data_IF_884150083161
#
_entry.id   IF_884150083161
#
_cell.length_a   1.000
_cell.length_b   1.000
_cell.length_c   1.000
_cell.angle_alpha   90.00
_cell.angle_beta   90.00
_cell.angle_gamma   90.00
#
_symmetry.space_group_name_H-M   'P 1'
#
loop_
_entity.id
_entity.type
_entity.pdbx_description
1 polymer ?
#
# COMPACT_ATOMS: atom_id res chain seq x y z
N UNK A 1 31.82 -14.06 -1.25
CA UNK A 1 29.79 -14.38 -1.42
C UNK A 1 29.20 -13.06 -1.35
N UNK A 2 29.80 -11.90 -1.60
CA UNK A 2 29.02 -10.36 -1.79
C UNK A 2 27.82 -10.53 -2.33
N UNK A 3 28.18 -11.30 -3.80
CA UNK A 3 27.32 -11.09 -4.74
C UNK A 3 25.62 -11.30 -5.08
N UNK A 4 25.72 -12.18 -3.91
CA UNK A 4 24.24 -12.91 -3.57
C UNK A 4 23.64 -11.81 -2.49
N UNK A 5 24.05 -11.64 -1.26
CA UNK A 5 23.81 -10.48 -0.43
C UNK A 5 22.84 -9.04 -1.14
N UNK A 6 23.54 -8.91 -2.43
CA UNK A 6 23.33 -7.85 -3.38
C UNK A 6 21.61 -7.85 -4.13
N UNK A 7 22.03 -9.08 -4.61
CA UNK A 7 20.33 -9.94 -5.14
C UNK A 7 19.19 -9.46 -3.80
N UNK A 8 19.59 -9.91 -2.79
CA UNK A 8 18.81 -10.45 -1.73
C UNK A 8 18.20 -9.25 -1.14
N UNK A 9 19.27 -7.89 -1.07
CA UNK A 9 18.87 -6.42 -0.74
C UNK A 9 18.07 -6.05 -2.09
N UNK A 10 18.36 -5.78 -3.36
CA UNK A 10 17.34 -5.21 -4.01
C UNK A 10 16.01 -5.90 -4.29
N UNK A 11 15.77 -6.72 -3.99
CA UNK A 11 14.73 -8.15 -4.15
C UNK A 11 13.73 -7.43 -3.01
N UNK A 12 14.09 -7.13 -1.45
CA UNK A 12 13.76 -6.34 -0.29
C UNK A 12 13.45 -5.41 -0.96
N UNK A 13 13.96 -4.36 -1.69
CA UNK A 13 14.04 -3.04 -1.57
C UNK A 13 12.27 -3.07 -2.66
N UNK A 14 12.63 -3.73 -3.60
CA UNK A 14 11.24 -4.15 -4.90
C UNK A 14 10.21 -4.27 -3.91
N UNK A 15 10.31 -5.33 -3.48
CA UNK A 15 8.70 -5.50 -2.64
C UNK A 15 8.41 -4.76 -1.63
N UNK A 16 9.09 -4.08 -1.02
CA UNK A 16 8.57 -2.34 -0.14
C UNK A 16 8.38 -1.53 -0.84
N UNK A 17 9.05 -1.55 -2.06
CA UNK A 17 8.28 -0.56 -2.86
C UNK A 17 6.73 -1.06 -3.29
N UNK A 18 6.53 -2.15 -3.78
CA UNK A 18 5.50 -2.75 -4.20
C UNK A 18 4.29 -2.41 -3.27
N UNK A 19 4.55 -3.40 -1.73
CA UNK A 19 3.58 -2.60 -0.85
C UNK A 19 3.32 -1.16 -0.60
N UNK A 20 4.59 -0.32 -0.28
CA UNK A 20 4.03 0.87 -0.47
C UNK A 20 3.06 1.61 -1.39
N UNK A 21 3.24 1.04 -2.59
CA UNK A 21 2.71 1.43 -4.10
C UNK A 21 1.30 0.92 -4.20
N UNK A 22 1.33 -0.19 -3.61
CA UNK A 22 -0.48 -0.56 -3.69
C UNK A 22 -1.20 -0.36 -2.49
N UNK A 23 -0.24 0.47 -1.49
CA UNK A 23 -1.38 0.98 -0.66
C UNK A 23 -1.59 2.23 -0.47
N UNK A 24 -0.45 2.92 -1.55
CA UNK A 24 -0.85 4.46 -2.16
C UNK A 24 -1.85 4.70 -3.16
N UNK A 25 -2.00 3.68 -3.65
CA UNK A 25 -3.31 2.90 -4.82
C UNK A 25 -4.24 3.07 -4.25
N UNK A 26 -4.45 1.87 -2.82
CA UNK A 26 -5.96 1.64 -2.16
C UNK A 26 -6.48 3.18 -1.07
N UNK A 27 -5.52 4.12 -0.77
CA UNK A 27 -5.92 5.47 -0.42
C UNK A 27 -6.28 6.25 -1.12
N UNK A 28 -5.87 6.03 -2.81
CA UNK A 28 -6.40 6.99 -3.80
C UNK A 28 -7.42 6.59 -4.29
N UNK A 29 -8.05 5.40 -4.54
CA UNK A 29 -9.04 4.84 -4.92
C UNK A 29 -10.08 5.48 -3.61
N UNK A 30 -9.86 5.10 -2.47
CA UNK A 30 -10.62 5.40 -1.23
C UNK A 30 -10.98 6.59 -1.10
N UNK A 31 -10.32 7.79 -1.54
CA UNK A 31 -10.62 9.17 -1.67
C UNK A 31 -11.34 9.45 -2.53
N UNK A 32 -11.02 8.92 -4.22
CA UNK A 32 -11.84 8.99 -5.17
C UNK A 32 -13.32 8.57 -4.54
N UNK A 33 -13.38 7.55 -4.05
CA UNK A 33 -14.75 6.63 -3.66
C UNK A 33 -15.25 7.57 -2.79
N UNK A 34 -15.17 8.77 -2.63
CA UNK A 34 -15.73 9.82 -1.76
C UNK A 34 -15.71 8.90 0.53
N UNK A 35 -14.61 8.36 0.27
CA UNK A 35 -14.19 7.39 1.48
C UNK A 35 -13.52 8.12 2.63
N UNK A 36 -13.17 7.65 3.55
CA UNK A 36 -12.27 8.25 4.77
C UNK A 36 -11.38 7.13 5.24
N UNK A 37 -10.08 7.23 4.43
CA UNK A 37 -8.52 6.58 4.83
C UNK A 37 -8.42 6.47 6.14
N UNK A 38 -8.90 5.45 6.91
CA UNK A 38 -8.78 5.04 8.51
C UNK A 38 -8.28 4.13 8.75
N UNK A 39 -7.35 4.42 9.74
CA UNK A 39 -6.33 2.58 10.07
C UNK A 39 -6.07 1.73 9.09
N UNK A 40 -5.60 2.29 7.61
CA UNK A 40 -5.43 1.57 7.23
C UNK A 40 -6.74 0.58 5.90
N UNK A 41 -7.69 0.96 6.45
CA UNK A 41 -8.87 0.61 5.63
C UNK A 41 -9.53 1.78 4.96
N UNK A 42 -10.24 1.51 4.03
CA UNK A 42 -11.29 2.50 3.54
C UNK A 42 -12.39 2.22 3.89
N UNK A 43 -13.15 3.69 4.72
CA UNK A 43 -14.04 3.92 5.73
C UNK A 43 -15.26 4.87 4.37
N UNK A 44 -15.83 4.33 3.72
CA UNK A 44 -16.72 5.01 2.68
C UNK A 44 -18.05 4.66 3.68
N UNK A 45 -18.82 5.80 4.00
CA UNK A 45 -20.06 5.54 5.00
C UNK A 45 -20.66 4.95 4.25
N UNK A 46 -21.10 3.61 4.59
CA UNK A 46 -22.21 2.89 4.66
C UNK A 46 -23.40 3.25 6.38
N UNK A 47 -24.03 4.46 5.75
CA UNK A 47 -25.03 5.15 6.53
C UNK A 47 -26.00 4.05 6.46
N UNK A 48 -26.17 3.30 7.46
CA UNK A 48 -27.48 2.70 8.09
C UNK A 48 -28.11 3.46 9.21
N UNK A 49 -28.79 4.38 8.77
CA UNK A 49 -29.72 5.50 9.59
C UNK A 49 -30.26 6.54 8.82
#
# INVERSE_FOLDING_TARGET
>A
MFRLIRLVVFVMLAFLAGILFERDNQKTICDQAGGSWTRGLCNVGGNNG
#
